data_IF_749447597229
#
_entry.id   IF_749447597229
#
_cell.length_a   1.000
_cell.length_b   1.000
_cell.length_c   1.000
_cell.angle_alpha   90.00
_cell.angle_beta   90.00
_cell.angle_gamma   90.00
#
_symmetry.space_group_name_H-M   'P 1'
#
loop_
_entity.id
_entity.type
_entity.pdbx_description
1 polymer ?
#
# COMPACT_ATOMS: atom_id res chain seq x y z
N UNK A 1 -37.43 -25.23 1.28
CA UNK A 1 -38.01 -23.80 0.83
C UNK A 1 -37.85 -23.42 2.35
N UNK A 2 -38.07 -23.02 3.39
CA UNK A 2 -37.74 -22.61 4.66
C UNK A 2 -36.45 -22.94 5.26
N UNK A 3 -35.90 -23.87 5.16
CA UNK A 3 -34.12 -24.21 5.71
C UNK A 3 -33.45 -23.23 4.69
N UNK A 4 -33.65 -23.22 2.95
CA UNK A 4 -32.70 -22.68 2.34
C UNK A 4 -33.04 -20.69 2.69
N UNK A 5 -33.93 -20.77 2.98
CA UNK A 5 -34.21 -19.44 3.46
C UNK A 5 -33.72 -18.90 4.48
N UNK A 6 -33.33 -19.85 5.80
CA UNK A 6 -32.67 -19.82 7.13
C UNK A 6 -31.17 -19.83 6.85
N UNK A 7 -30.73 -20.49 6.17
CA UNK A 7 -29.49 -20.55 5.19
C UNK A 7 -28.75 -19.50 5.21
N UNK A 8 -29.58 -18.57 4.07
CA UNK A 8 -29.25 -17.54 3.14
C UNK A 8 -29.45 -16.68 4.24
N UNK A 9 -30.17 -16.14 4.86
CA UNK A 9 -30.62 -15.00 6.56
C UNK A 9 -29.52 -15.33 7.07
N UNK A 10 -28.58 -16.52 7.28
CA UNK A 10 -27.56 -16.73 8.35
C UNK A 10 -26.45 -16.07 7.51
N UNK A 11 -26.20 -16.72 6.57
CA UNK A 11 -24.71 -15.86 5.51
C UNK A 11 -24.70 -14.83 5.12
N UNK A 12 -26.56 -13.89 5.18
CA UNK A 12 -26.23 -12.51 5.11
C UNK A 12 -26.03 -11.64 6.34
N UNK A 13 -26.58 -12.02 7.66
CA UNK A 13 -26.15 -11.81 8.96
C UNK A 13 -24.53 -12.00 9.28
N UNK A 14 -24.26 -13.30 9.18
CA UNK A 14 -22.84 -13.43 9.49
C UNK A 14 -21.96 -12.13 8.41
N UNK A 15 -22.19 -12.13 7.38
CA UNK A 15 -21.54 -11.38 6.17
C UNK A 15 -21.22 -9.76 6.55
N UNK A 16 -22.83 -9.43 6.98
CA UNK A 16 -22.92 -7.91 7.63
C UNK A 16 -22.19 -7.97 8.62
N UNK A 17 -21.75 -8.72 9.95
CA UNK A 17 -21.28 -8.91 11.19
C UNK A 17 -19.88 -8.52 10.81
N UNK A 18 -19.39 -9.14 10.12
CA UNK A 18 -18.03 -9.14 9.54
C UNK A 18 -17.42 -8.13 8.36
N UNK A 19 -18.26 -7.39 8.30
CA UNK A 19 -18.46 -6.00 7.56
C UNK A 19 -18.38 -4.77 8.48
N UNK A 20 -19.27 -5.07 9.18
CA UNK A 20 -19.08 -4.06 10.15
C UNK A 20 -17.96 -4.41 11.10
N UNK A 21 -17.53 -5.44 11.35
CA UNK A 21 -16.28 -5.60 12.17
C UNK A 21 -15.06 -4.81 11.74
N UNK A 22 -14.49 -5.62 9.93
CA UNK A 22 -13.77 -4.93 9.61
C UNK A 22 -14.48 -3.38 10.07
N UNK A 23 -15.16 -2.52 9.44
CA UNK A 23 -14.81 -1.22 9.41
C UNK A 23 -15.06 -0.35 10.71
N UNK A 24 -15.16 -1.54 12.12
CA UNK A 24 -15.23 -1.01 13.43
C UNK A 24 -13.39 -1.03 13.42
N UNK A 25 -12.70 -1.84 13.13
CA UNK A 25 -11.64 -2.55 12.72
C UNK A 25 -10.57 -1.48 12.40
N UNK A 26 -10.93 -0.86 11.40
CA UNK A 26 -10.23 -0.07 10.09
C UNK A 26 -10.45 1.24 11.07
N UNK A 27 -11.55 2.02 11.86
CA UNK A 27 -11.54 2.84 12.30
C UNK A 27 -10.90 3.07 13.46
N UNK A 28 -10.86 1.73 14.07
CA UNK A 28 -9.85 1.91 15.25
C UNK A 28 -8.42 2.13 14.95
N UNK A 29 -8.27 1.27 14.40
CA UNK A 29 -5.94 1.05 13.57
C UNK A 29 -6.31 2.53 13.11
N UNK A 30 -6.97 3.64 12.24
CA UNK A 30 -6.91 4.77 12.23
C UNK A 30 -6.39 5.34 13.20
N UNK A 31 -7.87 5.80 14.19
CA UNK A 31 -7.58 6.45 15.42
C UNK A 31 -6.12 5.92 16.14
N UNK A 32 -5.52 4.85 16.08
CA UNK A 32 -4.60 4.71 16.80
C UNK A 32 -3.22 4.94 15.96
N UNK A 33 -3.35 4.82 14.34
CA UNK A 33 -2.08 5.50 13.65
C UNK A 33 -2.22 7.01 13.45
N UNK A 34 -3.11 7.99 13.36
CA UNK A 34 -3.02 9.26 13.54
C UNK A 34 -2.43 9.93 14.99
N UNK A 35 -2.56 9.36 16.19
CA UNK A 35 -1.79 9.39 17.24
C UNK A 35 -0.71 9.72 17.40
N UNK A 36 0.19 8.97 16.65
CA UNK A 36 1.39 8.67 16.74
C UNK A 36 2.26 9.53 15.95
N UNK A 37 2.44 10.49 14.46
CA UNK A 37 2.54 11.21 13.88
C UNK A 37 2.62 12.89 14.64
N UNK A 38 0.95 12.89 14.97
CA UNK A 38 0.33 13.79 16.01
C UNK A 38 1.07 14.21 16.80
N UNK A 39 1.22 13.16 17.48
CA UNK A 39 1.92 13.44 19.05
C UNK A 39 3.79 13.59 18.59
N UNK A 40 4.31 13.30 17.87
CA UNK A 40 5.65 13.53 17.48
C UNK A 40 5.76 14.93 16.72
N UNK A 41 4.93 15.84 16.14
CA UNK A 41 4.61 17.05 15.89
C UNK A 41 4.01 18.04 16.92
N UNK A 42 3.56 17.63 17.97
CA UNK A 42 2.82 18.18 18.81
C UNK A 42 4.53 18.39 19.89
N UNK A 43 4.94 17.60 20.19
CA UNK A 43 6.28 17.36 21.15
C UNK A 43 7.52 17.95 20.57
N UNK A 44 7.48 18.35 19.05
CA UNK A 44 8.35 18.92 17.99
C UNK A 44 8.39 20.41 18.64
N UNK A 45 6.77 20.61 18.46
CA UNK A 45 6.36 22.37 18.49
C UNK A 45 6.88 22.83 19.99
N UNK A 46 5.96 21.42 20.99
CA UNK A 46 6.47 21.97 22.29
C UNK A 46 8.06 22.51 22.62
N UNK A 47 8.62 21.55 21.96
CA UNK A 47 10.19 21.64 22.17
C UNK A 47 10.92 23.19 21.49
N UNK A 48 10.81 23.38 20.57
CA UNK A 48 11.01 24.57 19.96
C UNK A 48 10.09 25.78 20.97
N UNK A 49 8.79 25.81 21.10
CA UNK A 49 8.39 26.69 22.60
C UNK A 49 9.26 26.93 23.25
N UNK A 50 9.77 25.65 24.40
CA UNK A 50 10.63 26.18 25.43
C UNK A 50 11.49 25.73 25.85
N UNK A 51 12.21 25.22 24.75
CA UNK A 51 13.63 24.69 25.04
C UNK A 51 14.36 25.55 23.97
N UNK A 52 15.30 26.31 24.84
CA UNK A 52 16.94 27.29 23.95
C UNK A 52 17.49 26.10 22.91
N UNK A 53 17.49 25.70 21.78
CA UNK A 53 17.69 24.49 21.74
C UNK A 53 19.26 25.18 20.40
N UNK A 54 20.11 24.49 20.25
CA UNK A 54 21.09 25.02 19.57
C UNK A 54 20.78 24.67 17.85
N UNK A 55 20.93 25.48 16.82
CA UNK A 55 20.37 25.43 15.37
C UNK A 55 20.43 23.84 14.79
N UNK A 56 21.23 22.86 15.42
CA UNK A 56 21.54 21.72 14.80
C UNK A 56 20.27 21.27 15.53
N UNK A 57 19.96 21.38 16.77
CA UNK A 57 18.59 20.76 17.37
C UNK A 57 17.26 20.86 16.60
N UNK A 58 17.09 22.52 16.48
CA UNK A 58 16.26 22.53 15.60
C UNK A 58 15.95 22.21 14.50
N UNK A 59 17.22 22.08 13.67
CA UNK A 59 17.15 21.68 12.37
C UNK A 59 16.43 19.95 12.36
N UNK A 60 16.83 19.55 12.98
CA UNK A 60 16.33 17.79 13.65
C UNK A 60 14.32 18.17 13.41
N UNK A 61 14.46 18.77 14.93
CA UNK A 61 13.25 18.72 15.41
C UNK A 61 12.15 19.20 14.45
N UNK A 62 12.69 19.99 13.49
CA UNK A 62 12.38 20.40 12.32
C UNK A 62 11.91 19.28 11.19
N UNK A 63 12.76 18.73 10.79
CA UNK A 63 13.03 17.10 9.99
C UNK A 63 11.82 16.32 10.33
N UNK A 64 11.66 16.34 11.98
CA UNK A 64 10.66 14.98 12.80
C UNK A 64 9.23 15.24 12.62
N UNK A 65 9.30 16.64 12.20
CA UNK A 65 7.68 17.76 12.26
C UNK A 65 7.48 17.32 11.33
N UNK A 66 8.56 17.52 10.09
CA UNK A 66 7.74 17.09 8.81
C UNK A 66 7.68 15.84 8.24
N UNK A 67 8.51 14.89 8.47
CA UNK A 67 8.29 13.06 8.52
C UNK A 67 6.92 12.97 9.25
N UNK A 68 6.45 13.48 10.55
CA UNK A 68 5.27 13.21 11.08
C UNK A 68 3.85 13.87 10.02
N UNK A 69 4.46 15.10 9.16
CA UNK A 69 3.28 15.67 8.32
C UNK A 69 3.25 14.72 7.25
N UNK A 70 4.38 14.12 6.91
CA UNK A 70 4.20 13.55 5.30
C UNK A 70 3.59 12.12 6.10
N UNK A 71 3.46 11.54 6.98
CA UNK A 71 2.80 10.45 7.20
C UNK A 71 1.62 10.58 7.72
N UNK A 72 1.13 11.55 8.24
CA UNK A 72 0.22 12.06 8.34
C UNK A 72 -0.98 12.38 6.57
N UNK A 73 0.00 12.68 5.76
CA UNK A 73 -0.70 13.12 4.51
C UNK A 73 -1.12 11.49 3.44
N UNK A 74 0.14 10.65 3.82
CA UNK A 74 0.10 9.52 3.80
C UNK A 74 -1.57 8.69 4.15
N UNK A 75 -1.22 8.77 5.19
CA UNK A 75 -2.20 8.22 6.41
C UNK A 75 -3.69 8.73 5.72
N UNK A 76 -4.07 9.55 5.69
CA UNK A 76 -5.58 10.10 4.87
C UNK A 76 -5.09 9.88 3.75
N UNK A 77 -4.26 9.78 2.51
CA UNK A 77 -4.62 9.66 1.27
C UNK A 77 -5.25 8.00 1.49
N UNK A 78 -3.88 7.17 2.01
CA UNK A 78 -4.69 5.33 1.98
C UNK A 78 -5.72 5.32 2.52
N UNK A 79 -6.30 6.26 3.41
CA UNK A 79 -7.88 5.87 4.11
C UNK A 79 -8.61 6.31 3.04
N UNK A 80 -8.83 7.54 1.88
CA UNK A 80 -9.42 7.86 1.39
C UNK A 80 -9.73 7.04 -0.21
N UNK A 81 -8.49 6.13 -0.20
CA UNK A 81 -8.69 4.98 -1.05
C UNK A 81 -8.93 3.99 -0.69
N UNK A 82 -8.99 3.22 0.40
CA UNK A 82 -9.81 2.63 1.22
C UNK A 82 -11.22 2.40 1.54
N UNK A 83 -11.49 3.66 1.66
CA UNK A 83 -12.86 3.50 1.58
C UNK A 83 -13.59 4.10 -0.19
N UNK A 84 -13.06 4.33 -1.00
CA UNK A 84 -13.27 3.87 -2.35
C UNK A 84 -13.14 2.81 -2.99
N UNK A 85 -11.56 1.58 -2.70
CA UNK A 85 -12.11 0.49 -2.85
C UNK A 85 -12.77 -0.37 -1.90
N UNK A 86 -13.44 0.11 -0.97
CA UNK A 86 -15.13 -0.36 -0.69
C UNK A 86 -16.19 -0.48 -1.61
N UNK A 87 -16.28 0.64 -2.58
CA UNK A 87 -17.62 0.76 -3.33
C UNK A 87 -16.61 0.64 -5.11
N UNK A 88 -17.40 -0.51 -5.53
CA UNK A 88 -16.79 -0.74 -6.94
C UNK A 88 -17.61 -0.08 -7.92
N UNK A 89 -18.82 0.93 -7.33
CA UNK A 89 -19.38 2.04 -8.11
C UNK A 89 -19.00 3.11 -7.93
N UNK A 90 -17.76 3.72 -7.34
CA UNK A 90 -16.91 4.90 -7.01
C UNK A 90 -15.93 4.79 -8.02
N UNK A 91 -15.45 3.51 -8.29
CA UNK A 91 -14.22 3.78 -9.35
C UNK A 91 -14.61 3.72 -10.51
N UNK A 92 -12.86 5.06 -10.91
CA UNK A 92 -12.86 5.93 -11.75
C UNK A 92 -12.13 5.14 -12.91
N UNK A 93 -12.65 4.78 -13.75
CA UNK A 93 -12.31 3.70 -14.98
C UNK A 93 -11.65 4.83 -15.92
N UNK A 94 -10.93 4.84 -16.12
CA UNK A 94 -9.73 5.90 -17.24
C UNK A 94 -8.92 4.76 -18.34
N UNK A 95 -8.80 4.94 -19.35
CA UNK A 95 -7.55 4.46 -20.11
C UNK A 95 -5.97 4.60 -19.71
N UNK A 96 -5.21 4.47 -19.46
CA UNK A 96 -4.30 4.79 -19.39
C UNK A 96 -2.84 4.25 -19.60
N UNK A 97 -1.56 4.42 -19.74
CA UNK A 97 -0.61 3.55 -19.87
C UNK A 97 0.10 3.76 -18.43
N UNK A 98 0.32 1.71 -18.62
CA UNK A 98 0.64 1.04 -17.15
C UNK A 98 1.94 1.44 -17.33
N UNK A 99 3.03 1.54 -17.48
CA UNK A 99 4.68 2.00 -17.53
C UNK A 99 4.30 3.51 -17.17
N UNK A 100 3.63 4.50 -17.35
CA UNK A 100 3.67 6.05 -17.76
C UNK A 100 3.49 5.80 -15.85
N UNK A 101 1.92 5.41 -15.70
CA UNK A 101 1.45 5.59 -14.00
C UNK A 101 2.92 4.87 -13.10
N UNK A 102 3.31 3.69 -13.46
CA UNK A 102 4.28 3.26 -12.73
C UNK A 102 5.16 4.64 -12.64
N UNK A 103 5.83 4.72 -13.50
CA UNK A 103 6.89 5.82 -13.27
C UNK A 103 6.35 7.57 -12.73
N UNK A 104 5.05 7.43 -12.68
CA UNK A 104 4.72 8.89 -12.10
C UNK A 104 4.44 8.49 -10.42
N UNK A 105 4.10 6.99 -10.21
CA UNK A 105 4.35 6.82 -9.19
C UNK A 105 5.71 6.80 -8.02
N UNK A 106 6.56 6.05 -9.20
CA UNK A 106 7.96 6.21 -8.39
C UNK A 106 8.45 7.22 -8.01
N UNK A 107 8.06 8.54 -8.87
CA UNK A 107 7.97 9.64 -8.40
C UNK A 107 7.69 11.07 -7.25
N UNK A 108 6.98 10.23 -6.61
CA UNK A 108 6.32 10.04 -5.71
C UNK A 108 7.61 9.73 -4.45
N UNK A 109 8.12 9.05 -4.81
CA UNK A 109 9.27 8.53 -3.25
C UNK A 109 10.26 9.45 -3.57
N UNK A 110 10.88 9.50 -2.64
CA UNK A 110 12.10 10.52 -2.31
C UNK A 110 13.28 10.49 -2.83
N UNK A 111 14.39 11.47 -3.12
CA UNK A 111 15.17 11.29 -3.81
C UNK A 111 16.13 10.20 -3.63
N UNK A 112 16.43 10.61 -2.78
CA UNK A 112 17.39 9.24 -1.41
C UNK A 112 16.95 7.97 -2.07
N UNK A 113 15.56 7.59 -1.60
CA UNK A 113 15.27 6.24 -1.69
C UNK A 113 15.27 5.98 -3.45
N UNK A 114 14.41 6.67 -4.02
CA UNK A 114 14.62 6.25 -5.30
C UNK A 114 16.28 6.06 -6.38
N UNK A 115 17.05 6.51 -5.68
CA UNK A 115 18.45 5.60 -6.09
C UNK A 115 18.78 4.53 -5.47
N UNK A 116 17.76 3.72 -5.30
CA UNK A 116 17.85 2.15 -4.59
C UNK A 116 16.72 1.20 -5.87
N UNK A 117 16.17 2.36 -6.55
CA UNK A 117 14.62 1.63 -7.83
C UNK A 117 15.43 1.63 -9.00
N UNK A 118 15.61 0.41 -9.60
CA UNK A 118 15.63 -0.03 -10.65
C UNK A 118 13.80 -0.49 -11.70
N UNK A 119 13.96 0.58 -12.68
CA UNK A 119 12.60 0.16 -12.93
C UNK A 119 13.00 -0.71 -14.40
N UNK A 120 12.51 -1.75 -14.69
CA UNK A 120 12.46 -2.53 -16.07
C UNK A 120 11.44 -2.73 -16.58
N UNK A 121 11.18 -1.43 -17.59
CA UNK A 121 10.57 -1.82 -18.55
C UNK A 121 9.90 -2.57 -19.54
N UNK A 122 8.42 -2.84 -20.10
CA UNK A 122 8.55 -3.95 -20.85
C UNK A 122 8.91 -3.40 -22.18
N UNK A 123 9.59 -4.58 -22.85
CA UNK A 123 10.45 -4.69 -23.94
C UNK A 123 9.29 -4.24 -25.20
N UNK A 124 7.96 -4.60 -25.28
CA UNK A 124 7.22 -4.66 -26.31
C UNK A 124 6.52 -3.62 -26.30
N UNK A 125 6.77 -2.00 -25.67
CA UNK A 125 6.29 -1.29 -25.64
C UNK A 125 5.22 -1.01 -24.52
N UNK A 126 4.50 0.44 -24.19
CA UNK A 126 3.84 0.63 -23.68
C UNK A 126 2.30 -0.28 -23.52
N UNK A 127 1.82 -0.42 -22.62
CA UNK A 127 0.63 -1.63 -22.16
C UNK A 127 -0.01 -0.44 -21.65
N UNK A 128 -1.39 -0.39 -22.32
CA UNK A 128 -2.03 0.44 -22.19
C UNK A 128 -3.67 -0.66 -21.19
N UNK A 129 -3.94 0.05 -20.01
CA UNK A 129 -4.87 -0.65 -19.43
C UNK A 129 -6.27 0.41 -18.94
N UNK A 130 -7.39 -0.78 -18.91
CA UNK A 130 -8.73 0.74 -18.13
C UNK A 130 -8.53 0.16 -16.68
N UNK A 131 -8.74 0.64 -15.62
CA UNK A 131 -8.56 0.93 -14.67
C UNK A 131 -8.92 2.43 -13.47
N UNK A 132 -8.63 2.24 -12.59
CA UNK A 132 -8.67 3.39 -11.59
C UNK A 132 -7.42 3.73 -11.25
N UNK A 133 -6.60 4.60 -12.07
CA UNK A 133 -5.32 4.66 -12.69
C UNK A 133 -4.70 5.18 -10.94
N UNK A 134 -5.79 5.91 -10.06
CA UNK A 134 -5.32 6.71 -8.57
C UNK A 134 -5.07 5.11 -7.93
N UNK A 135 -5.97 4.66 -8.10
CA UNK A 135 -5.77 3.29 -7.04
C UNK A 135 -4.66 2.74 -7.64
N UNK A 136 -4.61 2.51 -8.63
CA UNK A 136 -2.97 1.66 -9.13
C UNK A 136 -1.88 2.65 -8.85
N UNK A 137 -1.61 3.65 -8.99
CA UNK A 137 -0.69 4.59 -8.43
C UNK A 137 -0.45 4.09 -7.11
N UNK A 138 -1.52 4.83 -6.26
CA UNK A 138 -1.04 4.32 -4.94
C UNK A 138 -0.58 2.79 -4.39
N UNK A 139 -1.22 1.79 -5.27
CA UNK A 139 -1.15 0.52 -4.76
C UNK A 139 0.88 -0.13 -5.29
N UNK A 140 0.99 0.66 -6.60
CA UNK A 140 2.65 0.78 -7.20
C UNK A 140 2.86 1.59 -5.66
N UNK A 141 3.19 2.75 -5.03
CA UNK A 141 4.13 3.25 -4.37
C UNK A 141 4.12 2.83 -3.03
N UNK A 142 2.78 1.96 -2.31
CA UNK A 142 2.49 0.98 -1.34
C UNK A 142 3.61 -0.52 -1.55
N UNK A 143 3.29 -0.73 -2.99
CA UNK A 143 4.34 -1.94 -3.03
C UNK A 143 5.94 -1.67 -2.92
N UNK A 144 6.57 -0.30 -3.45
CA UNK A 144 7.58 -0.19 -3.42
C UNK A 144 8.37 0.30 -2.39
N UNK A 145 7.63 1.27 -1.60
CA UNK A 145 8.04 1.57 -0.51
C UNK A 145 7.58 0.53 0.56
N UNK A 146 7.02 -0.59 0.30
CA UNK A 146 7.27 -1.96 1.35
C UNK A 146 8.81 -2.70 1.17
N UNK A 147 9.09 -2.56 -0.14
CA UNK A 147 10.25 -3.16 -0.40
C UNK A 147 11.29 -2.13 -0.24
N UNK A 148 11.27 -1.09 -0.04
CA UNK A 148 12.62 -0.07 0.35
C UNK A 148 12.64 -0.28 1.88
N UNK A 149 11.67 -0.20 2.45
CA UNK A 149 11.64 -0.61 3.80
C UNK A 149 11.77 -1.61 4.64
N UNK A 150 11.70 -2.58 4.14
CA UNK A 150 12.22 -3.84 4.38
C UNK A 150 13.12 -4.67 3.88
N UNK A 151 13.72 -3.74 3.21
CA UNK A 151 14.84 -4.22 2.42
C UNK A 151 15.90 -3.29 2.50
N UNK A 152 16.82 -3.30 2.32
CA UNK A 152 18.58 -2.06 2.45
C UNK A 152 19.20 -2.27 1.24
N UNK A 153 18.67 -3.35 0.62
CA UNK A 153 19.03 -3.60 -1.12
C UNK A 153 18.44 -2.97 -1.84
N UNK A 154 18.78 -3.10 -3.32
CA UNK A 154 18.13 -2.65 -4.67
C UNK A 154 16.77 -2.96 -4.83
N UNK A 155 15.68 -2.42 -4.75
CA UNK A 155 14.38 -3.11 -5.28
C UNK A 155 14.40 -2.82 -7.00
N UNK A 156 13.71 -3.87 -7.42
CA UNK A 156 13.62 -3.83 -8.94
C UNK A 156 11.90 -3.91 -8.97
N UNK A 157 11.72 -2.80 -10.09
CA UNK A 157 10.09 -2.56 -10.40
C UNK A 157 10.42 -3.17 -11.47
N UNK A 158 9.22 -4.39 -12.11
CA UNK A 158 9.44 -4.92 -13.33
C UNK A 158 7.57 -4.77 -14.03
N UNK A 159 7.54 -4.14 -15.06
CA UNK A 159 6.12 -3.76 -15.67
C UNK A 159 6.22 -4.46 -16.83
N UNK A 160 5.55 -5.66 -16.96
CA UNK A 160 4.84 -6.83 -17.75
C UNK A 160 4.14 -6.87 -18.50
N UNK A 161 4.00 -7.27 -19.80
CA UNK A 161 2.37 -7.87 -19.98
C UNK A 161 2.14 -7.61 -21.63
N UNK A 162 1.18 -7.90 -22.05
CA UNK A 162 1.02 -7.75 -23.25
C UNK A 162 -0.64 -6.90 -23.51
N UNK A 163 -1.28 -6.97 -24.34
CA UNK A 163 -2.78 -6.47 -24.52
C UNK A 163 -3.58 -6.97 -23.82
N UNK A 164 -3.83 -8.13 -23.42
CA UNK A 164 -4.41 -9.02 -22.73
C UNK A 164 -3.98 -9.13 -21.18
N UNK A 165 -2.87 -8.81 -20.40
CA UNK A 165 -2.45 -9.21 -19.30
C UNK A 165 -1.40 -8.00 -18.74
N UNK A 166 -1.61 -7.11 -17.92
CA UNK A 166 -0.81 -6.20 -17.75
C UNK A 166 -0.30 -7.03 -16.22
N UNK A 167 1.48 -6.85 -15.96
CA UNK A 167 2.10 -7.42 -14.82
C UNK A 167 3.19 -6.12 -13.92
N UNK A 168 2.82 -6.27 -12.82
CA UNK A 168 3.37 -5.55 -12.02
C UNK A 168 4.26 -6.14 -10.97
N UNK A 169 5.48 -6.66 -10.42
CA UNK A 169 6.16 -7.26 -10.04
C UNK A 169 6.93 -6.04 -9.46
N UNK A 170 7.09 -6.29 -7.97
CA UNK A 170 8.39 -5.81 -6.85
C UNK A 170 9.02 -6.61 -6.46
N UNK A 171 10.21 -6.66 -6.81
CA UNK A 171 11.42 -7.88 -6.28
C UNK A 171 12.14 -6.56 -5.03
N UNK A 172 12.48 -7.44 -3.97
CA UNK A 172 13.66 -7.19 -2.86
C UNK A 172 14.77 -8.26 -2.72
N UNK A 173 15.62 -7.47 -1.95
CA UNK A 173 16.55 -8.26 -1.22
C UNK A 173 16.21 -8.97 0.23
N UNK A 174 15.24 -8.62 0.98
CA UNK A 174 14.64 -8.58 2.05
C UNK A 174 14.38 -9.95 2.46
N UNK A 175 13.93 -9.95 3.68
CA UNK A 175 13.73 -11.64 4.52
C UNK A 175 12.14 -12.13 3.88
N UNK A 176 11.22 -11.08 3.11
CA UNK A 176 10.12 -11.79 2.67
C UNK A 176 9.27 -11.75 3.95
N UNK A 177 8.18 -12.39 3.42
CA UNK A 177 7.03 -12.66 4.48
C UNK A 177 6.73 -14.38 4.88
N UNK A 178 6.57 -14.92 5.87
CA UNK A 178 7.07 -16.27 6.13
C UNK A 178 5.40 -16.87 5.20
N UNK A 179 5.56 -17.90 4.06
CA UNK A 179 3.96 -18.54 3.83
C UNK A 179 2.92 -18.55 4.44
N UNK A 180 3.29 -19.06 5.96
CA UNK A 180 1.87 -18.94 6.94
C UNK A 180 1.57 -17.61 7.34
N UNK A 181 2.05 -16.52 6.88
CA UNK A 181 1.48 -15.40 7.40
C UNK A 181 1.39 -14.33 6.45
N UNK A 182 1.24 -14.79 4.76
CA UNK A 182 1.22 -13.88 3.77
C UNK A 182 -0.31 -13.52 3.87
N UNK A 183 -1.34 -14.33 4.20
CA UNK A 183 -2.91 -14.20 4.51
C UNK A 183 -2.67 -12.94 5.94
N UNK A 184 -2.41 -13.16 6.72
CA UNK A 184 -2.19 -12.65 7.50
C UNK A 184 -1.69 -10.66 7.57
N UNK A 185 -0.71 -10.78 6.73
CA UNK A 185 0.30 -9.35 5.98
C UNK A 185 -1.18 -9.06 5.09
N UNK A 186 -2.12 -9.22 4.76
CA UNK A 186 -2.99 -8.50 4.04
C UNK A 186 -4.43 -7.79 4.90
N UNK A 187 -4.42 -8.28 6.11
CA UNK A 187 -5.10 -7.89 7.22
C UNK A 187 -4.86 -6.39 7.13
N UNK A 188 -5.74 -5.40 7.62
CA UNK A 188 -5.43 -4.37 7.45
C UNK A 188 -5.16 -3.84 9.02
N UNK A 189 -4.39 -3.09 8.87
CA UNK A 189 -3.42 -2.70 10.33
C UNK A 189 -2.44 -3.10 10.75
N UNK A 190 -2.48 -4.39 10.38
CA UNK A 190 -1.50 -5.39 11.17
C UNK A 190 0.12 -5.69 10.17
N UNK A 191 0.56 -5.65 11.60
CA UNK A 191 2.43 -5.74 11.19
C UNK A 191 2.50 -7.16 12.11
N UNK A 192 3.72 -7.34 11.18
CA UNK A 192 4.38 -8.45 11.39
C UNK A 192 5.50 -9.00 12.27
N UNK A 193 5.95 -7.21 12.03
CA UNK A 193 7.19 -7.34 13.14
C UNK A 193 6.83 -6.00 13.77
N UNK A 194 6.73 -6.21 15.63
CA UNK A 194 6.83 -5.10 16.18
C UNK A 194 7.76 -3.76 16.26
N UNK A 195 7.49 -2.77 16.01
CA UNK A 195 8.55 -1.50 15.58
C UNK A 195 8.55 -1.40 14.56
N UNK A 196 8.24 -1.91 12.99
CA UNK A 196 8.50 -1.46 12.57
C UNK A 196 8.06 0.03 11.60
N UNK A 197 8.25 1.16 10.93
CA UNK A 197 7.37 2.04 10.68
C UNK A 197 6.04 1.87 9.52
N UNK A 198 5.17 2.50 10.04
CA UNK A 198 4.04 2.70 8.61
C UNK A 198 3.33 2.03 9.31
N UNK A 199 1.54 2.12 8.94
CA UNK A 199 -0.06 1.92 9.03
C UNK A 199 -0.30 0.72 8.94
N UNK A 200 0.34 -0.46 8.56
CA UNK A 200 -0.15 -1.44 8.19
C UNK A 200 -1.34 -1.48 6.95
N UNK A 201 -1.17 -0.72 6.34
CA UNK A 201 -2.20 -0.58 5.08
C UNK A 201 -1.62 -0.80 3.84
N UNK A 202 -0.51 -1.09 3.97
CA UNK A 202 -0.13 -1.05 2.59
C UNK A 202 -0.19 -2.14 1.62
N UNK A 203 -0.09 -3.38 2.27
CA UNK A 203 -0.51 -4.43 1.29
C UNK A 203 -2.08 -4.68 1.21
N UNK A 204 -3.11 -4.75 2.21
CA UNK A 204 -4.11 -4.42 2.65
C UNK A 204 -4.59 -3.26 1.02
N UNK A 205 -4.47 -2.25 1.08
CA UNK A 205 -4.48 -1.79 -0.05
C UNK A 205 -4.07 -2.32 -1.61
N UNK A 206 -3.20 -3.00 -1.95
CA UNK A 206 -2.66 -3.46 -2.84
C UNK A 206 -3.90 -4.92 -3.04
N UNK A 207 -3.73 -5.81 -2.27
CA UNK A 207 -4.98 -6.67 -2.26
C UNK A 207 -6.24 -6.35 -2.78
N UNK A 208 -6.44 -5.22 -1.97
CA UNK A 208 -7.99 -4.48 -2.05
C UNK A 208 -8.38 -3.69 -3.83
N UNK A 209 -7.33 -3.19 -4.18
CA UNK A 209 -7.05 -2.47 -5.13
C UNK A 209 -7.29 -3.86 -6.65
N UNK A 210 -6.59 -5.15 -6.21
CA UNK A 210 -6.25 -5.86 -7.36
C UNK A 210 -7.75 -6.86 -7.48
N UNK A 211 -8.90 -6.98 -6.24
CA UNK A 211 -10.14 -7.71 -6.09
C UNK A 211 -10.46 -7.55 -7.22
N UNK A 212 -10.33 -5.42 -6.70
CA UNK A 212 -11.36 -4.80 -7.36
C UNK A 212 -11.32 -4.14 -8.92
N UNK A 213 -10.50 -4.89 -9.11
CA UNK A 213 -9.84 -4.84 -10.96
C UNK A 213 -9.69 -6.36 -11.38
N UNK A 214 -10.48 -7.26 -10.63
CA UNK A 214 -10.09 -8.72 -10.78
C UNK A 214 -8.71 -9.34 -11.28
N UNK A 215 -7.39 -8.74 -10.76
CA UNK A 215 -6.14 -9.01 -10.99
C UNK A 215 -6.19 -9.85 -9.37
N UNK A 216 -5.21 -11.00 -9.56
CA UNK A 216 -4.66 -11.63 -8.47
C UNK A 216 -2.98 -11.09 -7.69
N UNK A 217 -2.85 -11.04 -6.31
CA UNK A 217 -1.80 -11.09 -6.04
C UNK A 217 -0.92 -11.91 -5.67
N UNK A 218 0.23 -12.33 -5.91
CA UNK A 218 0.99 -13.33 -5.50
C UNK A 218 2.41 -13.07 -5.28
N UNK A 219 2.66 -13.90 -4.49
CA UNK A 219 3.98 -13.97 -2.65
C UNK A 219 4.97 -14.73 -3.14
N UNK A 220 6.31 -13.97 -3.51
CA UNK A 220 7.03 -15.72 -3.54
C UNK A 220 8.48 -15.21 -2.91
N UNK A 221 9.37 -16.23 -2.50
CA UNK A 221 10.63 -16.09 -2.42
C UNK A 221 11.51 -16.11 -3.24
N UNK A 222 12.66 -14.94 -3.00
CA UNK A 222 13.90 -15.78 -4.58
C UNK A 222 14.83 -16.67 -3.92
N UNK A 223 15.43 -16.60 -4.94
CA UNK A 223 16.80 -17.43 -5.20
C UNK A 223 17.65 -17.41 -5.44
N UNK A 224 18.88 -16.33 -4.65
CA UNK A 224 19.18 -17.07 -3.46
C UNK A 224 18.65 -16.51 -2.36
N UNK A 225 17.92 -15.22 -2.32
CA UNK A 225 17.35 -14.62 -1.14
C UNK A 225 16.61 -13.52 -2.05
N UNK A 226 15.43 -13.11 -1.19
CA UNK A 226 14.99 -11.85 -1.61
C UNK A 226 13.54 -12.20 -1.80
N UNK A 227 12.71 -11.36 -1.98
CA UNK A 227 11.15 -11.47 -2.04
C UNK A 227 10.45 -10.81 -2.95
N UNK A 228 9.82 -11.37 -3.96
CA UNK A 228 9.01 -10.86 -4.63
C UNK A 228 7.49 -10.84 -4.42
N UNK A 229 6.52 -9.28 -4.88
CA UNK A 229 4.75 -9.28 -4.95
C UNK A 229 5.10 -9.07 -6.30
N UNK A 230 4.10 -9.72 -7.00
CA UNK A 230 3.38 -10.00 -8.27
C UNK A 230 1.87 -9.69 -8.32
N UNK A 231 1.45 -8.85 -8.95
CA UNK A 231 0.43 -8.18 -9.31
C UNK A 231 -0.05 -8.76 -11.14
N UNK A 232 -1.07 -9.49 -11.05
CA UNK A 232 -1.41 -10.23 -12.37
C UNK A 232 -3.02 -9.77 -12.65
N UNK A 233 -2.91 -8.66 -13.79
CA UNK A 233 -4.24 -8.10 -14.34
C UNK A 233 -4.78 -8.53 -15.68
N UNK A 234 -5.35 -9.06 -15.88
CA UNK A 234 -6.05 -9.76 -16.76
C UNK A 234 -7.03 -8.64 -17.47
N UNK A 235 -6.34 -8.20 -19.10
CA UNK A 235 -7.35 -6.81 -19.62
C UNK A 235 -8.50 -7.99 -20.61
N UNK A 236 -9.61 -7.28 -20.59
CA UNK A 236 -10.32 -7.72 -21.30
C UNK A 236 -11.97 -8.11 -21.07
N UNK A 237 -11.92 -8.02 -19.48
CA UNK A 237 -13.63 -8.79 -19.64
C UNK A 237 -14.20 -7.70 -18.87
#
# INVERSE_FOLDING_TARGET
LLILGLVRLERRVRKERERIARERNLLLGVTHELKTPLASVQLGLDSLRRLNLEERDKSQVLHNMQEGLSDLGNLVDDMLVATRAQRKEAMQLDTFSWDQMVQDALLRIGDAQRSRIALCANDGGPIEVTGDKALWGLATSNLVENALKYSEGKVEVHVLGTAQIATLEVRDEGQGIPMERRDEALEPFLRLSEGSPGTGLGLHLVSQTAQLHGASLEMEDLQPSGFAVRVVWPQGR
#
